data_IF_357516884450
#
_entry.id   IF_357516884450
#
_cell.length_a   1.000
_cell.length_b   1.000
_cell.length_c   1.000
_cell.angle_alpha   90.00
_cell.angle_beta   90.00
_cell.angle_gamma   90.00
#
_symmetry.space_group_name_H-M   'P 1'
#
loop_
_entity.id
_entity.type
_entity.pdbx_description
1 polymer ?
#
# COMPACT_ATOMS: atom_id res chain seq x y z
N UNK A 1 18.70 9.71 -6.77
CA UNK A 1 17.49 8.91 -6.92
C UNK A 1 17.93 7.95 -7.73
N UNK A 2 16.94 6.77 -7.49
CA UNK A 2 16.64 5.39 -8.39
C UNK A 2 15.75 5.78 -9.05
N UNK A 3 15.85 5.48 -10.92
CA UNK A 3 14.88 6.23 -11.60
C UNK A 3 14.12 4.48 -11.94
N UNK A 4 13.15 4.70 -11.94
CA UNK A 4 12.31 3.51 -12.65
C UNK A 4 11.44 3.53 -14.09
N UNK A 5 11.61 2.71 -14.67
CA UNK A 5 11.16 2.19 -15.59
C UNK A 5 9.48 1.52 -16.20
N UNK A 6 8.64 2.72 -15.80
CA UNK A 6 6.92 2.27 -14.98
C UNK A 6 6.59 2.65 -16.89
N UNK A 7 6.03 1.75 -17.70
CA UNK A 7 5.18 1.99 -18.97
C UNK A 7 3.66 1.36 -18.01
N UNK A 8 2.89 1.74 -18.79
CA UNK A 8 1.45 1.07 -18.45
C UNK A 8 1.14 -0.16 -19.26
N UNK A 9 0.47 -0.89 -18.75
CA UNK A 9 0.19 -2.39 -19.32
C UNK A 9 -0.38 -2.05 -20.92
N UNK A 10 0.50 -2.86 -21.70
CA UNK A 10 0.11 -2.49 -23.19
C UNK A 10 -1.55 -3.27 -23.27
N UNK A 11 -2.27 -2.55 -24.19
CA UNK A 11 -3.49 -2.43 -24.29
C UNK A 11 -4.12 -3.24 -25.69
N UNK A 12 -3.12 -3.97 -26.33
CA UNK A 12 -2.94 -4.95 -27.74
C UNK A 12 -3.86 -5.87 -27.19
N UNK A 13 -3.43 -6.34 -25.84
CA UNK A 13 -4.49 -7.61 -25.97
C UNK A 13 -5.99 -7.67 -24.94
N UNK A 14 -6.30 -6.26 -24.85
CA UNK A 14 -7.25 -6.37 -24.26
C UNK A 14 -8.98 -6.69 -25.21
N UNK A 15 -8.75 -6.43 -26.45
CA UNK A 15 -9.94 -6.84 -27.83
C UNK A 15 -9.90 -8.40 -26.85
N UNK A 16 -8.92 -9.35 -27.33
CA UNK A 16 -8.51 -10.57 -26.81
C UNK A 16 -9.15 -11.18 -25.18
N UNK A 17 -9.13 -10.31 -24.51
CA UNK A 17 -9.12 -10.82 -22.70
C UNK A 17 -10.86 -10.44 -22.85
N UNK A 18 -11.18 -9.37 -23.21
CA UNK A 18 -12.49 -8.83 -23.30
C UNK A 18 -13.89 -10.14 -23.86
N UNK A 19 -13.09 -10.38 -25.16
CA UNK A 19 -13.70 -11.37 -25.69
C UNK A 19 -13.72 -12.77 -24.94
N UNK A 20 -12.55 -13.36 -24.51
CA UNK A 20 -12.56 -14.55 -23.60
C UNK A 20 -13.60 -14.42 -22.86
N UNK A 21 -13.28 -13.08 -21.85
CA UNK A 21 -14.50 -12.79 -20.46
C UNK A 21 -15.85 -13.09 -21.12
N UNK A 22 -16.52 -12.87 -22.14
CA UNK A 22 -17.73 -12.29 -22.31
C UNK A 22 -17.91 -13.99 -23.12
N UNK A 23 -17.30 -14.93 -23.40
CA UNK A 23 -17.72 -16.16 -24.10
C UNK A 23 -17.82 -17.24 -22.98
N UNK A 24 -17.56 -16.81 -21.46
CA UNK A 24 -17.29 -17.91 -20.34
C UNK A 24 -19.11 -17.54 -20.06
N UNK A 25 -19.82 -18.55 -19.57
CA UNK A 25 -21.23 -19.32 -19.70
C UNK A 25 -21.47 -18.54 -18.89
N UNK A 26 -22.05 -16.95 -18.89
CA UNK A 26 -22.71 -16.09 -18.31
C UNK A 26 -22.98 -15.14 -19.07
N UNK A 27 -24.31 -14.81 -18.55
CA UNK A 27 -24.79 -13.09 -19.21
C UNK A 27 -23.46 -12.44 -19.80
N UNK A 28 -23.25 -10.99 -20.14
CA UNK A 28 -22.01 -10.41 -20.41
C UNK A 28 -22.22 -9.11 -18.89
N UNK A 29 -21.30 -8.98 -18.42
CA UNK A 29 -20.70 -8.08 -17.86
C UNK A 29 -21.54 -8.53 -16.41
N UNK A 30 -21.81 -9.58 -16.30
CA UNK A 30 -23.30 -10.63 -14.89
C UNK A 30 -21.82 -10.09 -13.53
N UNK A 31 -20.79 -10.56 -13.71
CA UNK A 31 -19.91 -10.79 -12.75
C UNK A 31 -19.20 -9.26 -12.54
N UNK A 32 -19.92 -7.84 -13.42
CA UNK A 32 -19.07 -7.01 -12.56
C UNK A 32 -17.79 -6.49 -12.61
N UNK A 33 -17.43 -5.87 -11.08
CA UNK A 33 -16.21 -6.52 -10.44
C UNK A 33 -15.21 -7.00 -10.94
N UNK A 34 -15.44 -8.62 -10.85
CA UNK A 34 -14.61 -9.66 -10.97
C UNK A 34 -14.11 -9.59 -12.35
N UNK A 35 -15.00 -8.97 -13.33
CA UNK A 35 -14.57 -9.16 -14.78
C UNK A 35 -13.31 -7.91 -15.11
N UNK A 36 -13.58 -7.01 -14.35
CA UNK A 36 -13.11 -5.98 -14.36
C UNK A 36 -11.36 -6.38 -13.39
N UNK A 37 -11.35 -6.63 -12.85
CA UNK A 37 -10.15 -6.75 -12.22
C UNK A 37 -9.67 -8.08 -12.95
N UNK A 38 -10.50 -9.50 -13.34
CA UNK A 38 -9.29 -10.36 -14.34
C UNK A 38 -8.93 -9.37 -15.36
N UNK A 39 -9.33 -8.65 -16.64
CA UNK A 39 -9.11 -7.70 -17.49
C UNK A 39 -8.02 -7.32 -16.71
N UNK A 40 -8.04 -6.42 -15.26
CA UNK A 40 -6.57 -5.58 -15.30
C UNK A 40 -5.15 -6.44 -14.80
N UNK A 41 -5.53 -7.95 -14.61
CA UNK A 41 -4.39 -8.81 -14.61
C UNK A 41 -3.85 -9.22 -15.49
N UNK A 42 -4.82 -9.54 -16.38
CA UNK A 42 -4.58 -10.22 -17.57
C UNK A 42 -3.94 -9.08 -18.59
N UNK A 43 -4.07 -7.73 -18.33
CA UNK A 43 -3.13 -6.74 -19.02
C UNK A 43 -2.04 -6.75 -18.53
N UNK A 44 -2.02 -6.22 -17.54
CA UNK A 44 -0.52 -6.41 -16.41
C UNK A 44 0.80 -7.73 -16.74
N UNK A 45 -0.27 -9.26 -16.67
CA UNK A 45 0.66 -10.46 -17.55
C UNK A 45 0.55 -10.23 -18.51
N UNK A 46 -0.13 -9.09 -19.13
CA UNK A 46 0.24 -9.80 -21.06
C UNK A 46 -0.52 -11.48 -21.71
N UNK A 47 -1.59 -11.94 -20.87
CA UNK A 47 -1.77 -13.19 -21.36
C UNK A 47 -3.07 -13.32 -21.22
N UNK A 48 -3.86 -14.25 -21.95
CA UNK A 48 -5.34 -14.80 -21.41
C UNK A 48 -5.74 -15.45 -20.26
N UNK A 49 -4.17 -16.25 -19.36
CA UNK A 49 -4.76 -17.28 -18.63
C UNK A 49 -3.98 -16.50 -17.31
N UNK A 50 -3.70 -15.43 -16.80
CA UNK A 50 -3.44 -14.73 -15.66
C UNK A 50 -3.27 -15.96 -14.34
N UNK A 51 -2.40 -15.58 -13.75
CA UNK A 51 -2.23 -16.53 -12.58
C UNK A 51 -1.54 -15.56 -11.27
N UNK A 52 -1.83 -16.08 -10.29
CA UNK A 52 -0.99 -15.65 -8.95
C UNK A 52 0.06 -16.42 -8.22
N UNK A 53 0.80 -16.26 -7.92
CA UNK A 53 1.91 -17.00 -7.53
C UNK A 53 1.96 -16.31 -6.33
N UNK A 54 2.21 -17.27 -5.15
CA UNK A 54 3.17 -17.08 -3.73
C UNK A 54 3.08 -15.67 -3.44
N UNK A 55 1.60 -15.44 -3.02
CA UNK A 55 1.38 -13.63 -2.75
C UNK A 55 2.06 -13.43 -1.40
N UNK A 56 2.23 -12.47 -0.91
CA UNK A 56 3.49 -11.94 0.19
C UNK A 56 2.58 -10.42 0.69
N UNK A 57 2.60 -10.57 2.14
CA UNK A 57 2.26 -9.53 2.60
C UNK A 57 3.88 -8.74 2.82
N UNK A 58 4.60 -7.03 2.77
CA UNK A 58 5.32 -6.74 3.61
C UNK A 58 5.44 -5.67 4.50
N UNK A 59 5.22 -5.75 5.78
CA UNK A 59 5.18 -5.24 6.65
C UNK A 59 7.04 -4.14 6.56
N UNK A 60 6.65 -3.28 6.14
CA UNK A 60 7.81 -1.64 7.13
C UNK A 60 7.15 -1.34 8.12
N UNK A 61 8.41 -1.27 8.74
CA UNK A 61 8.31 -0.40 10.17
C UNK A 61 9.36 0.85 10.40
N UNK A 62 9.01 1.54 10.75
CA UNK A 62 10.05 2.56 11.73
C UNK A 62 9.47 3.40 12.52
N UNK A 63 10.00 4.34 13.25
CA UNK A 63 9.60 5.03 14.24
C UNK A 63 9.51 6.67 13.64
N UNK A 64 8.61 7.52 14.62
CA UNK A 64 8.51 8.77 13.78
C UNK A 64 9.08 9.79 14.55
N UNK A 65 10.03 10.89 14.34
CA UNK A 65 9.70 11.90 15.44
C UNK A 65 9.07 12.50 16.01
N UNK A 66 7.83 12.52 15.31
CA UNK A 66 6.46 14.07 15.38
C UNK A 66 5.83 13.22 16.45
N UNK A 67 5.92 12.18 17.45
CA UNK A 67 5.55 10.76 18.10
C UNK A 67 5.65 12.25 19.30
N UNK A 68 6.83 12.67 19.72
CA UNK A 68 7.27 13.74 20.63
C UNK A 68 6.20 14.75 21.01
N UNK A 69 5.44 15.54 20.03
CA UNK A 69 4.62 16.40 20.08
C UNK A 69 3.39 15.88 20.48
N UNK A 70 3.08 14.49 21.15
CA UNK A 70 1.83 13.92 21.55
C UNK A 70 0.78 13.86 20.80
N UNK A 71 1.18 13.87 19.26
CA UNK A 71 -0.01 13.48 18.06
C UNK A 71 -0.64 11.93 17.82
N UNK A 72 0.12 11.01 19.04
CA UNK A 72 -0.90 9.83 19.31
C UNK A 72 -0.86 9.34 20.76
N UNK A 73 -2.08 8.37 20.42
CA UNK A 73 -2.49 7.99 21.85
C UNK A 73 -1.31 6.75 22.34
N UNK A 74 -0.74 5.95 21.37
CA UNK A 74 0.20 5.31 21.33
C UNK A 74 1.71 5.85 21.90
N UNK A 75 2.62 4.99 22.97
CA UNK A 75 3.79 5.05 22.97
C UNK A 75 4.35 4.62 21.89
N UNK A 76 5.59 4.94 21.55
CA UNK A 76 6.38 5.10 20.61
C UNK A 76 7.05 3.43 20.51
N UNK A 77 7.39 2.63 21.96
CA UNK A 77 7.38 1.38 22.17
C UNK A 77 6.63 0.83 21.58
N UNK A 78 5.18 0.68 21.20
CA UNK A 78 4.33 -0.27 21.11
C UNK A 78 5.05 -0.81 19.31
N UNK A 79 5.53 0.39 18.65
CA UNK A 79 6.25 -0.37 17.30
C UNK A 79 7.23 -1.30 17.06
N UNK A 80 8.01 -1.48 18.34
CA UNK A 80 8.97 -2.79 18.11
C UNK A 80 7.80 -3.53 18.87
N UNK A 81 7.34 -3.48 19.93
CA UNK A 81 6.19 -4.31 20.45
C UNK A 81 5.41 -5.31 19.36
N UNK A 82 4.80 -4.75 18.63
CA UNK A 82 4.33 -5.17 17.48
C UNK A 82 4.89 -5.55 16.61
N UNK A 83 6.59 -5.78 16.28
CA UNK A 83 7.09 -6.56 15.38
C UNK A 83 7.80 -7.80 16.31
N UNK A 84 7.61 -7.77 17.67
CA UNK A 84 7.73 -8.79 18.07
C UNK A 84 6.23 -9.63 17.87
N UNK A 85 5.26 -9.15 18.22
CA UNK A 85 3.66 -9.77 17.94
C UNK A 85 3.84 -10.65 16.87
N UNK A 86 3.97 -9.83 15.52
CA UNK A 86 4.35 -10.20 14.25
C UNK A 86 5.07 -11.92 14.32
N UNK A 87 6.10 -11.23 14.56
CA UNK A 87 7.04 -12.68 14.53
C UNK A 87 6.89 -14.00 15.25
N UNK A 88 6.09 -13.93 16.50
CA UNK A 88 5.27 -14.64 17.13
C UNK A 88 4.18 -15.40 16.72
N UNK A 89 3.53 -14.69 15.69
CA UNK A 89 2.10 -14.90 14.64
C UNK A 89 0.75 -14.65 15.48
N UNK A 90 1.07 -13.33 16.10
CA UNK A 90 -0.58 -13.35 17.14
C UNK A 90 -0.91 -12.02 16.59
N UNK A 91 -0.54 -11.01 15.69
CA UNK A 91 -1.09 -9.93 15.02
C UNK A 91 -2.22 -10.42 13.97
N UNK A 92 -3.20 -9.39 13.93
CA UNK A 92 -4.53 -9.67 12.78
C UNK A 92 -3.73 -9.89 11.30
N UNK A 93 -2.90 -9.72 11.02
CA UNK A 93 -2.07 -9.78 9.71
C UNK A 93 -1.34 -11.28 10.04
N UNK A 94 -1.44 -11.66 11.13
CA UNK A 94 -0.68 -12.80 10.45
C UNK A 94 -1.86 -14.20 10.40
N UNK A 95 -3.32 -14.34 11.14
CA UNK A 95 -3.64 -15.25 10.81
C UNK A 95 -4.67 -14.96 9.78
N UNK A 96 -4.63 -13.95 9.08
CA UNK A 96 -5.19 -13.89 7.59
C UNK A 96 -4.55 -14.21 6.46
N UNK A 97 -2.77 -14.00 6.98
CA UNK A 97 -1.59 -14.68 6.14
C UNK A 97 -2.35 -16.05 6.33
N UNK A 98 -1.78 -16.89 6.75
CA UNK A 98 -2.15 -17.87 7.33
C UNK A 98 -3.83 -18.60 6.82
N UNK A 99 -4.30 -17.43 6.39
CA UNK A 99 -5.96 -18.20 6.08
C UNK A 99 -5.62 -18.20 4.35
N UNK A 100 -5.12 -16.88 3.99
CA UNK A 100 -5.16 -17.11 2.29
C UNK A 100 -3.63 -17.14 1.94
N UNK A 101 -2.87 -17.80 2.80
CA UNK A 101 -1.52 -18.40 1.78
C UNK A 101 -0.77 -17.39 1.40
N UNK A 102 -0.50 -16.39 2.56
CA UNK A 102 0.61 -15.32 2.39
C UNK A 102 2.01 -15.22 2.81
N UNK A 103 2.62 -14.91 2.35
CA UNK A 103 4.10 -15.00 3.40
C UNK A 103 4.29 -13.70 3.97
N UNK A 104 4.85 -13.69 5.09
CA UNK A 104 4.24 -12.62 5.83
C UNK A 104 6.01 -12.06 5.39
N UNK A 105 6.52 -11.04 5.01
CA UNK A 105 7.92 -10.43 5.36
C UNK A 105 7.96 -9.35 6.70
N UNK A 106 8.16 -9.36 7.59
CA UNK A 106 8.33 -8.11 8.09
C UNK A 106 9.71 -7.15 8.14
N UNK A 107 10.05 -5.79 7.80
CA UNK A 107 11.18 -5.31 7.57
C UNK A 107 11.10 -4.07 8.06
N UNK A 108 12.61 -3.62 9.35
CA UNK A 108 13.06 -2.72 9.80
C UNK A 108 13.67 -1.64 8.62
N UNK A 109 12.66 -0.55 8.64
CA UNK A 109 13.36 0.17 8.16
C UNK A 109 14.14 1.40 8.80
N UNK A 110 13.60 1.95 9.86
CA UNK A 110 14.01 2.38 11.09
C UNK A 110 13.06 2.19 12.54
N UNK A 111 12.89 1.37 12.86
CA UNK A 111 12.54 1.17 14.23
C UNK A 111 13.59 1.66 15.27
N UNK A 112 13.48 2.45 16.42
CA UNK A 112 14.49 2.87 17.03
C UNK A 112 14.64 2.04 18.48
N UNK A 113 14.98 0.78 18.36
CA UNK A 113 15.31 -0.52 18.96
C UNK A 113 16.02 -1.38 18.50
N UNK A 114 17.14 -2.55 19.34
CA UNK A 114 17.53 -3.05 18.64
C UNK A 114 16.92 -4.71 18.90
N UNK A 115 16.80 -4.63 17.29
CA UNK A 115 15.52 -6.17 17.09
C UNK A 115 16.26 -7.27 16.88
N UNK A 116 15.49 -8.16 16.82
CA UNK A 116 16.14 -9.55 16.99
C UNK A 116 16.46 -10.12 15.27
N UNK A 117 17.11 -9.84 14.51
CA UNK A 117 17.18 -10.29 13.08
C UNK A 117 16.95 -11.15 12.87
N UNK A 118 18.31 -11.98 13.72
CA UNK A 118 18.02 -13.59 13.43
C UNK A 118 16.82 -14.49 13.31
N UNK A 119 16.01 -13.54 13.93
CA UNK A 119 14.27 -13.97 14.07
C UNK A 119 13.53 -14.13 13.12
N UNK A 120 14.35 -13.80 11.84
CA UNK A 120 13.26 -13.03 10.70
C UNK A 120 13.31 -11.89 10.36
N UNK A 121 13.40 -10.87 11.09
CA UNK A 121 13.09 -9.51 10.79
C UNK A 121 14.41 -9.22 9.83
N UNK A 122 13.75 -8.87 8.42
CA UNK A 122 14.78 -7.98 7.23
C UNK A 122 15.30 -6.87 7.76
N UNK A 123 16.78 -6.48 7.57
CA UNK A 123 17.15 -5.30 8.11
C UNK A 123 17.97 -4.49 6.96
N UNK A 124 16.77 -3.53 6.63
CA UNK A 124 17.03 -2.47 5.61
C UNK A 124 16.73 -1.24 6.62
N UNK A 125 16.96 -1.08 7.94
CA UNK A 125 17.70 0.18 9.10
C UNK A 125 18.27 1.32 8.48
N UNK A 126 17.58 2.34 8.52
CA UNK A 126 18.06 3.03 6.84
C UNK A 126 18.66 4.39 8.36
N UNK A 127 17.98 4.55 9.40
CA UNK A 127 18.66 5.34 10.87
C UNK A 127 17.43 4.84 11.94
N UNK A 128 17.70 4.82 13.04
CA UNK A 128 16.64 5.18 14.43
C UNK A 128 15.90 6.12 14.19
N UNK A 129 13.92 5.87 13.82
CA UNK A 129 13.28 7.01 13.47
C UNK A 129 13.75 8.05 12.86
N UNK A 130 12.24 8.81 12.42
CA UNK A 130 12.63 9.99 11.62
C UNK A 130 12.93 11.27 12.74
N UNK A 131 13.69 12.71 11.81
CA UNK A 131 13.62 13.78 12.69
C UNK A 131 12.08 14.04 12.80
N UNK A 132 11.82 15.03 13.91
CA UNK A 132 11.02 15.46 14.12
C UNK A 132 10.50 17.09 13.01
N UNK A 133 9.52 16.83 12.10
CA UNK A 133 9.62 17.13 10.98
C UNK A 133 8.71 18.91 11.42
N UNK A 134 8.23 19.00 12.80
CA UNK A 134 8.02 20.38 13.60
C UNK A 134 8.91 21.38 13.24
N UNK A 135 10.60 20.82 13.42
CA UNK A 135 11.51 21.42 13.41
C UNK A 135 12.73 21.60 12.42
N UNK A 136 12.50 20.54 11.84
CA UNK A 136 13.35 19.57 10.87
C UNK A 136 12.99 18.94 9.78
N UNK A 137 13.46 18.91 8.24
CA UNK A 137 12.96 17.50 7.42
C UNK A 137 13.35 16.26 8.26
N UNK A 138 12.03 15.36 8.04
CA UNK A 138 12.42 13.98 8.41
C UNK A 138 13.43 13.11 8.52
N UNK A 139 13.83 13.47 7.02
CA UNK A 139 14.79 12.86 6.77
C UNK A 139 16.11 13.40 5.68
N UNK A 140 16.88 12.97 5.53
CA UNK A 140 18.07 13.45 4.16
C UNK A 140 17.66 13.63 3.10
N UNK A 141 17.68 13.78 2.10
CA UNK A 141 18.11 13.57 0.51
C UNK A 141 18.29 11.81 0.19
N UNK A 142 19.81 11.82 1.43
CA UNK A 142 20.11 10.98 0.49
C UNK A 142 19.71 9.70 1.62
N UNK A 143 18.71 9.80 2.60
CA UNK A 143 18.25 8.75 3.68
C UNK A 143 17.25 8.26 2.86
N UNK A 144 16.51 9.26 1.96
CA UNK A 144 14.97 9.08 1.38
C UNK A 144 15.65 8.32 0.56
N UNK A 145 16.27 8.64 -0.67
CA UNK A 145 17.04 7.43 -1.90
C UNK A 145 17.47 6.32 -0.94
N UNK A 146 18.01 6.16 0.15
CA UNK A 146 18.10 4.89 0.80
C UNK A 146 17.08 3.78 0.44
N UNK A 147 16.10 4.44 1.32
CA UNK A 147 14.84 4.00 1.51
C UNK A 147 13.70 3.49 -0.05
N UNK A 148 13.87 4.21 -0.54
CA UNK A 148 13.39 3.97 -2.11
C UNK A 148 14.29 2.60 -2.62
N UNK A 149 15.66 2.86 -2.29
CA UNK A 149 16.25 1.67 -3.01
C UNK A 149 16.22 0.62 -2.46
N UNK A 150 16.27 0.28 -0.81
CA UNK A 150 16.25 -0.65 -0.38
C UNK A 150 14.56 -1.43 -0.24
N UNK A 151 13.88 -0.86 -0.12
CA UNK A 151 12.28 -0.89 -0.98
C UNK A 151 12.25 -1.74 -1.93
N UNK A 152 12.68 -1.26 -3.21
CA UNK A 152 13.10 -1.62 -4.66
C UNK A 152 13.60 -2.97 -4.11
N UNK A 153 14.90 -3.09 -3.45
CA UNK A 153 15.40 -4.37 -2.77
C UNK A 153 14.58 -5.36 -2.63
N UNK A 154 13.87 -4.86 -1.20
CA UNK A 154 12.93 -5.97 -1.44
C UNK A 154 12.00 -6.76 -1.97
N UNK A 155 11.91 -6.05 -2.81
CA UNK A 155 10.22 -6.46 -3.81
C UNK A 155 11.43 -7.62 -5.20
N UNK A 156 12.70 -6.97 -5.66
CA UNK A 156 13.29 -7.72 -6.47
C UNK A 156 13.69 -8.96 -5.74
N UNK A 157 13.73 -8.77 -4.48
CA UNK A 157 14.02 -10.59 -3.65
C UNK A 157 12.75 -11.26 -3.55
N UNK A 158 11.43 -10.98 -3.39
CA UNK A 158 9.97 -11.44 -3.29
C UNK A 158 10.30 -11.94 -4.96
N UNK A 159 10.04 -11.21 -6.10
CA UNK A 159 10.47 -11.42 -7.21
C UNK A 159 11.09 -12.57 -7.88
N UNK A 160 12.25 -12.74 -7.23
CA UNK A 160 13.73 -13.46 -7.64
C UNK A 160 12.92 -14.98 -6.61
N UNK A 161 12.17 -15.23 -5.89
CA UNK A 161 11.27 -16.12 -5.27
C UNK A 161 10.16 -16.75 -5.97
N UNK A 162 9.89 -15.62 -6.98
CA UNK A 162 8.95 -16.29 -7.79
C UNK A 162 7.59 -15.33 -7.57
N UNK A 163 7.38 -14.53 -6.35
CA UNK A 163 5.90 -13.88 -5.99
C UNK A 163 5.93 -12.66 -7.71
N UNK A 164 4.66 -12.99 -7.25
CA UNK A 164 3.95 -11.65 -8.45
C UNK A 164 2.79 -11.45 -8.31
N UNK A 165 2.65 -11.31 -6.94
CA UNK A 165 1.24 -10.43 -6.03
C UNK A 165 1.83 -10.01 -4.75
N UNK A 166 2.28 -8.75 -4.60
CA UNK A 166 2.11 -8.28 -3.07
C UNK A 166 1.34 -7.33 -2.87
N UNK A 167 1.09 -7.57 -1.16
CA UNK A 167 0.53 -6.75 -0.35
C UNK A 167 1.66 -5.65 0.22
N UNK A 168 1.26 -4.58 0.80
CA UNK A 168 2.08 -3.85 1.61
C UNK A 168 0.99 -3.60 3.32
N UNK A 169 1.76 -3.57 3.98
CA UNK A 169 1.78 -3.24 5.45
C UNK A 169 2.71 -2.34 5.83
N UNK A 170 2.14 -1.35 7.05
CA UNK A 170 2.80 -0.79 7.70
C UNK A 170 3.03 -0.90 9.50
N UNK A 171 3.83 -0.59 9.99
CA UNK A 171 3.87 -0.20 11.76
C UNK A 171 4.77 1.06 12.17
N UNK A 172 4.02 2.04 12.28
CA UNK A 172 5.03 3.18 12.80
C UNK A 172 3.90 3.97 13.37
N UNK A 173 4.41 3.98 14.82
CA UNK A 173 2.76 5.41 15.64
C UNK A 173 3.60 6.69 15.52
N UNK A 174 2.27 7.19 14.69
CA UNK A 174 2.59 8.62 14.69
C UNK A 174 2.45 8.77 12.66
N UNK A 175 2.50 8.05 12.17
CA UNK A 175 2.36 7.75 10.46
C UNK A 175 1.49 8.12 9.82
N UNK A 176 -0.08 8.36 10.19
CA UNK A 176 -1.16 8.70 10.04
C UNK A 176 -1.16 10.40 10.54
N UNK A 177 -0.27 11.09 11.01
CA UNK A 177 0.59 11.89 10.66
C UNK A 177 0.86 12.45 9.39
N UNK A 178 2.32 12.08 9.18
CA UNK A 178 2.62 11.79 7.98
C UNK A 178 1.61 11.71 6.77
N UNK A 179 1.09 10.84 6.59
CA UNK A 179 -0.22 10.66 5.47
C UNK A 179 -0.92 11.56 5.40
N UNK A 180 -1.48 12.45 6.81
CA UNK A 180 -2.10 13.50 6.40
C UNK A 180 -1.38 14.40 5.54
N UNK A 181 -0.48 15.04 5.81
CA UNK A 181 0.45 16.03 5.43
C UNK A 181 0.65 15.50 3.97
N UNK A 182 1.24 14.58 3.98
CA UNK A 182 1.15 13.53 2.37
C UNK A 182 -0.05 14.00 1.71
N UNK A 183 -1.67 13.68 2.08
CA UNK A 183 -2.26 13.98 1.25
C UNK A 183 -2.51 15.43 1.42
N UNK A 184 -2.78 16.15 2.02
CA UNK A 184 -2.71 17.39 1.99
C UNK A 184 -2.38 18.20 0.74
N UNK A 185 -0.77 17.83 0.81
CA UNK A 185 0.51 18.80 0.34
C UNK A 185 -0.15 17.87 -1.70
N UNK A 186 -0.15 16.48 -1.94
CA UNK A 186 -0.60 15.97 -2.89
C UNK A 186 -1.93 16.09 -3.42
N UNK A 187 -2.98 17.06 -2.78
CA UNK A 187 -4.40 16.71 -3.40
C UNK A 187 -4.87 18.13 -2.98
N UNK A 188 -4.18 18.95 -2.57
CA UNK A 188 -4.88 19.90 -2.06
C UNK A 188 -6.14 20.10 -1.44
N UNK A 189 -6.69 18.75 -0.47
CA UNK A 189 -7.21 18.69 0.38
C UNK A 189 -6.93 19.48 2.05
N UNK A 190 -8.16 20.50 2.04
CA UNK A 190 -8.04 20.75 3.34
C UNK A 190 -7.28 19.80 4.52
N UNK A 191 -6.43 20.13 5.42
CA UNK A 191 -5.43 19.25 6.52
C UNK A 191 -6.80 18.81 7.70
N UNK A 192 -7.57 19.46 8.01
CA UNK A 192 -8.61 19.30 8.66
C UNK A 192 -9.68 18.09 8.13
N UNK A 193 -9.70 17.67 6.98
CA UNK A 193 -10.12 16.62 6.14
C UNK A 193 -9.30 15.28 6.70
N UNK A 194 -8.21 15.60 6.42
CA UNK A 194 -7.08 14.71 6.27
C UNK A 194 -6.81 13.92 7.83
N UNK A 195 -6.77 15.00 8.70
CA UNK A 195 -6.44 14.34 10.06
C UNK A 195 -7.59 13.60 10.54
N UNK A 196 -6.75 12.49 11.55
CA UNK A 196 -8.05 11.58 12.01
C UNK A 196 -7.27 10.97 13.39
N UNK A 197 -8.37 10.17 14.04
CA UNK A 197 -8.18 9.63 15.00
C UNK A 197 -6.83 8.74 15.40
N UNK A 198 -5.82 8.37 14.14
CA UNK A 198 -5.01 7.15 14.24
C UNK A 198 -5.31 6.42 15.62
N UNK A 199 -4.18 5.40 16.21
CA UNK A 199 -4.57 4.58 17.08
C UNK A 199 -5.86 5.31 18.38
N UNK A 200 -6.80 5.77 17.77
CA UNK A 200 -7.63 5.84 18.82
C UNK A 200 -7.79 7.56 19.87
N UNK A 201 -7.09 8.44 19.34
CA UNK A 201 -7.52 9.77 19.57
C UNK A 201 -8.60 10.30 20.09
N UNK A 202 -9.17 10.71 21.06
CA UNK A 202 -10.29 11.50 21.32
C UNK A 202 -10.28 13.22 20.62
N UNK A 203 -11.63 13.85 20.62
CA UNK A 203 -11.69 14.97 19.84
C UNK A 203 -10.62 15.83 19.96
N UNK A 204 -10.64 16.10 21.47
CA UNK A 204 -9.31 16.88 21.73
C UNK A 204 -7.70 16.80 21.52
N UNK A 205 -7.71 15.14 21.31
CA UNK A 205 -6.39 14.66 20.72
C UNK A 205 -6.36 14.93 19.35
N UNK A 206 -7.16 14.98 18.54
CA UNK A 206 -7.61 15.25 17.06
C UNK A 206 -7.38 16.25 17.12
N UNK A 207 -7.86 17.62 17.73
CA UNK A 207 -7.48 19.25 17.44
C UNK A 207 -6.08 19.14 17.69
N UNK A 208 -5.36 18.58 18.56
CA UNK A 208 -4.06 19.10 19.12
C UNK A 208 -2.92 18.69 17.88
N UNK A 209 -3.67 17.19 17.36
CA UNK A 209 -2.59 17.21 16.47
C UNK A 209 -3.03 17.81 15.31
N UNK A 210 -4.01 18.37 14.87
CA UNK A 210 -4.35 19.06 13.47
C UNK A 210 -3.28 20.44 13.86
N UNK A 211 -3.12 21.10 14.80
CA UNK A 211 -2.34 22.25 15.47
C UNK A 211 -0.68 21.90 15.25
N UNK A 212 -0.75 21.06 15.54
CA UNK A 212 1.00 20.69 15.72
C UNK A 212 1.67 20.24 13.79
N UNK A 213 0.42 19.88 13.34
CA UNK A 213 0.53 19.52 11.60
C UNK A 213 0.27 20.60 10.45
N UNK A 214 -0.60 21.35 11.49
CA UNK A 214 -0.60 22.57 11.18
C UNK A 214 0.48 23.43 11.01
N UNK A 215 1.53 23.63 12.29
CA UNK A 215 2.85 24.20 13.05
C UNK A 215 3.78 23.59 11.95
N UNK A 216 3.92 22.40 11.42
CA UNK A 216 4.52 21.98 10.74
C UNK A 216 4.53 22.43 9.16
N UNK A 217 3.35 22.62 8.77
CA UNK A 217 3.24 23.18 7.44
C UNK A 217 3.47 24.42 7.29
N UNK A 218 3.46 25.37 8.50
CA UNK A 218 3.93 26.61 8.73
C UNK A 218 5.36 27.33 8.45
N UNK A 219 6.09 26.07 9.08
CA UNK A 219 7.80 25.96 9.21
C UNK A 219 8.32 25.18 8.65
N UNK A 220 7.35 25.09 7.24
CA UNK A 220 8.14 24.19 6.17
C UNK A 220 8.66 25.32 4.99
N UNK A 221 10.17 24.79 5.03
CA UNK A 221 10.68 25.82 3.92
C UNK A 221 11.60 25.32 3.06
N UNK A 222 10.81 24.13 2.03
CA UNK A 222 11.15 23.43 1.17
C UNK A 222 11.05 23.66 0.16
N UNK A 223 11.18 23.16 -0.80
CA UNK A 223 11.11 23.52 -2.84
C UNK A 223 9.15 23.47 -3.07
N UNK A 224 8.92 22.61 -2.71
CA UNK A 224 7.00 22.36 -2.74
C UNK A 224 7.05 21.25 -3.79
N UNK A 225 8.68 20.54 -4.61
CA UNK A 225 8.71 19.65 -5.19
C UNK A 225 7.74 17.76 -4.37
N UNK A 226 7.13 17.26 -5.05
CA UNK A 226 7.37 15.58 -4.71
C UNK A 226 8.10 15.30 -4.15
N UNK A 227 9.22 15.26 -4.07
CA UNK A 227 10.27 14.86 -4.12
C UNK A 227 10.93 15.25 -2.65
N UNK A 228 10.37 16.65 -2.20
CA UNK A 228 11.05 17.61 -1.21
C UNK A 228 10.27 16.83 -0.05
N UNK A 229 8.41 17.29 -0.69
CA UNK A 229 7.02 16.77 0.12
C UNK A 229 7.72 15.21 1.23
N UNK A 230 7.65 14.34 0.06
CA UNK A 230 8.62 13.05 0.82
C UNK A 230 9.33 13.24 1.63
N UNK A 231 10.27 13.74 1.48
CA UNK A 231 11.76 13.71 2.29
C UNK A 231 11.12 14.34 3.65
N UNK A 232 10.15 15.47 3.63
CA UNK A 232 10.44 16.49 4.89
C UNK A 232 9.10 15.80 5.83
N UNK A 233 8.27 15.39 4.96
CA UNK A 233 7.11 14.48 6.08
C UNK A 233 6.80 13.48 6.14
N UNK A 234 7.92 12.57 5.31
CA UNK A 234 7.75 11.12 5.39
C UNK A 234 8.35 10.41 6.23
N UNK A 235 7.29 9.00 6.85
CA UNK A 235 8.36 8.06 7.52
C UNK A 235 9.19 7.34 6.69
N UNK A 236 10.41 6.49 7.33
CA UNK A 236 10.81 5.78 6.75
C UNK A 236 10.54 4.39 5.85
N UNK A 237 9.50 3.82 6.83
CA UNK A 237 8.84 2.73 6.34
C UNK A 237 7.83 3.40 5.51
N UNK A 238 7.17 4.13 5.02
CA UNK A 238 6.47 5.00 3.99
C UNK A 238 6.80 5.04 2.87
N UNK A 239 8.31 5.34 2.94
CA UNK A 239 9.05 6.20 1.90
C UNK A 239 9.60 4.66 1.04
N UNK A 240 10.23 3.55 1.97
CA UNK A 240 10.53 2.69 1.65
C UNK A 240 9.16 1.72 0.89
N UNK A 241 8.00 1.66 1.29
CA UNK A 241 6.57 1.17 0.51
C UNK A 241 6.28 2.07 -0.64
N UNK A 242 7.24 2.97 -0.56
CA UNK A 242 7.01 4.34 -2.24
C UNK A 242 7.96 3.60 -3.05
N UNK A 243 9.67 3.30 -2.67
CA UNK A 243 9.99 2.62 -3.58
C UNK A 243 9.54 1.20 -3.55
N UNK A 244 9.38 0.50 -2.82
CA UNK A 244 8.44 -0.97 -3.09
C UNK A 244 7.68 -1.17 -4.21
N UNK A 245 6.47 -0.16 -4.10
CA UNK A 245 5.64 -0.15 -5.20
C UNK A 245 5.91 -0.03 -6.48
N UNK A 246 6.84 1.07 -6.29
CA UNK A 246 7.23 1.60 -7.68
C UNK A 246 8.36 -0.02 -8.26
N UNK A 247 8.91 -0.16 -7.81
CA UNK A 247 9.54 -1.65 -7.97
C UNK A 247 8.62 -2.58 -8.63
N UNK A 248 7.64 -2.69 -7.88
CA UNK A 248 7.27 -4.03 -8.15
C UNK A 248 5.77 -3.81 -9.34
N UNK A 249 5.54 -2.34 -9.77
CA UNK A 249 5.31 -1.81 -10.98
C UNK A 249 6.01 -2.12 -12.23
N UNK A 250 7.19 -1.81 -11.80
CA UNK A 250 8.01 -2.22 -12.84
C UNK A 250 8.76 -3.37 -13.05
N UNK A 251 8.71 -4.48 -12.52
CA UNK A 251 8.65 -5.87 -12.44
C UNK A 251 7.48 -6.56 -12.73
N UNK A 252 6.22 -6.00 -13.23
CA UNK A 252 4.89 -5.63 -13.45
C UNK A 252 4.04 -7.17 -12.79
N UNK A 253 4.43 -6.57 -11.48
CA UNK A 253 3.68 -7.31 -10.09
C UNK A 253 2.16 -6.89 -9.75
N UNK A 254 1.02 -7.45 -9.32
CA UNK A 254 -0.20 -6.84 -8.89
C UNK A 254 0.39 -6.65 -7.86
N UNK A 255 -0.59 -5.29 -7.34
CA UNK A 255 -0.12 -4.32 -6.10
C UNK A 255 -1.58 -4.53 -5.49
N UNK A 256 -1.21 -5.29 -4.26
CA UNK A 256 -2.65 -5.03 -3.49
C UNK A 256 -2.48 -3.30 -2.09
N UNK A 257 -2.97 -2.58 -2.72
CA UNK A 257 -2.63 -1.17 -1.76
C UNK A 257 -4.44 -1.84 0.09
N UNK A 258 -3.45 -1.42 0.90
CA UNK A 258 -4.56 -1.40 2.28
C UNK A 258 -5.01 -0.61 2.12
N UNK A 259 -4.92 0.23 3.64
CA UNK A 259 -5.74 1.40 4.15
C UNK A 259 -5.10 2.49 3.81
N UNK A 260 -5.68 3.42 4.55
CA UNK A 260 -5.35 5.15 4.50
C UNK A 260 -3.75 5.91 4.11
N UNK A 261 -2.55 4.68 4.65
CA UNK A 261 -1.57 4.77 4.99
C UNK A 261 -0.57 4.55 3.78
N UNK A 262 -1.21 3.63 3.05
CA UNK A 262 -0.80 2.67 1.96
C UNK A 262 -1.14 3.20 1.11
N UNK A 263 -2.41 3.59 0.79
CA UNK A 263 -3.11 4.48 -0.02
C UNK A 263 -1.95 6.14 0.31
N UNK A 264 -1.43 6.58 1.21
CA UNK A 264 -0.91 7.59 0.55
C UNK A 264 0.56 7.07 0.44
N UNK A 265 1.24 6.00 0.26
CA UNK A 265 2.51 5.87 -0.14
C UNK A 265 1.93 5.67 -1.75
N UNK A 266 1.01 5.47 -1.60
CA UNK A 266 0.58 4.89 -3.47
C UNK A 266 0.08 6.28 -4.14
N UNK A 267 0.10 7.33 -3.50
CA UNK A 267 -0.33 8.58 -3.74
C UNK A 267 1.15 9.10 -4.19
N UNK A 268 2.26 9.14 -3.59
CA UNK A 268 3.41 9.45 -3.24
C UNK A 268 4.26 8.68 -4.45
N UNK A 269 3.80 7.39 -4.69
CA UNK A 269 4.44 6.66 -5.84
C UNK A 269 4.07 7.41 -7.30
N UNK A 270 2.56 7.55 -7.58
CA UNK A 270 2.22 8.11 -8.55
C UNK A 270 2.82 9.91 -8.67
N UNK A 271 2.87 10.24 -7.90
CA UNK A 271 3.91 11.69 -7.94
C UNK A 271 5.13 11.67 -8.56
N UNK A 272 5.57 10.14 -8.47
CA UNK A 272 7.20 9.82 -8.84
C UNK A 272 7.12 9.31 -10.54
N UNK A 273 5.53 8.84 -10.51
CA UNK A 273 5.89 8.04 -11.76
C UNK A 273 3.68 7.52 -12.19
N UNK A 274 3.22 8.28 -12.63
CA UNK A 274 1.89 7.95 -12.42
C UNK A 274 1.67 6.78 -12.89
N UNK A 275 1.90 5.85 -13.55
CA UNK A 275 1.59 4.73 -14.32
C UNK A 275 1.67 3.17 -13.68
N UNK A 276 2.57 3.89 -12.40
CA UNK A 276 2.57 2.95 -10.93
C UNK A 276 1.23 2.15 -10.68
N UNK A 277 0.29 3.20 -10.72
CA UNK A 277 -1.36 2.83 -10.54
C UNK A 277 -1.87 1.95 -11.23
N UNK A 278 -1.80 1.55 -12.51
CA UNK A 278 -2.15 0.77 -13.75
C UNK A 278 -1.72 -0.63 -12.81
N UNK A 279 -0.89 -0.86 -12.27
CA UNK A 279 -0.49 -2.41 -11.26
C UNK A 279 -1.10 -2.48 -9.76
N UNK A 280 -2.38 -1.34 -9.50
CA UNK A 280 -2.67 -1.29 -8.15
C UNK A 280 -4.28 -1.78 -8.21
N UNK A 281 -4.51 -2.73 -7.27
CA UNK A 281 -6.23 -3.05 -6.57
C UNK A 281 -5.83 -2.19 -5.41
N UNK A 282 -6.96 -1.63 -5.10
CA UNK A 282 -7.42 -1.21 -3.66
C UNK A 282 -7.92 -2.43 -3.15
N UNK A 283 -7.61 -2.75 -2.10
CA UNK A 283 -7.84 -3.94 -1.21
C UNK A 283 -9.77 -3.17 -0.26
N UNK A 284 -9.65 -2.27 -0.02
CA UNK A 284 -10.55 -1.75 0.79
C UNK A 284 -10.70 0.16 1.23
N UNK A 285 -12.08 0.43 1.43
CA UNK A 285 -12.51 1.74 2.43
C UNK A 285 -12.13 1.49 3.78
N UNK A 286 -11.21 2.34 4.28
CA UNK A 286 -10.83 2.15 5.89
C UNK A 286 -11.60 3.23 6.36
N UNK A 287 -11.86 3.20 7.89
CA UNK A 287 -13.12 3.81 8.49
C UNK A 287 -11.44 5.12 8.84
N UNK A 288 -10.35 5.23 8.90
CA UNK A 288 -9.89 6.54 8.96
C UNK A 288 -10.05 7.49 8.02
N UNK A 289 -10.10 9.07 8.92
CA UNK A 289 -10.57 10.07 7.98
C UNK A 289 -9.45 10.25 6.57
N UNK A 290 -10.59 10.92 5.69
CA UNK A 290 -9.64 10.98 4.93
C UNK A 290 -9.55 9.84 3.79
N UNK A 291 -9.80 8.86 4.22
CA UNK A 291 -9.31 7.85 3.18
C UNK A 291 -10.40 7.61 2.17
N UNK A 292 -11.91 7.67 2.49
CA UNK A 292 -12.10 7.94 1.34
C UNK A 292 -12.40 8.83 0.41
N UNK A 293 -11.99 10.05 0.87
CA UNK A 293 -11.83 11.03 0.03
C UNK A 293 -10.37 11.02 -1.12
N UNK A 294 -9.09 10.17 -0.33
CA UNK A 294 -8.22 9.89 -1.08
C UNK A 294 -8.23 9.30 -2.18
N UNK A 295 -9.23 8.09 -1.92
CA UNK A 295 -9.56 7.19 -2.78
C UNK A 295 -10.95 7.90 -3.68
N UNK A 296 -11.47 9.11 -4.11
CA UNK A 296 -11.80 10.06 -4.31
C UNK A 296 -11.40 10.55 -5.41
N UNK A 297 -10.46 11.47 -4.78
CA UNK A 297 -9.41 11.81 -5.55
C UNK A 297 -8.73 11.21 -7.18
N UNK A 298 -7.54 9.72 -5.96
CA UNK A 298 -7.34 9.07 -7.21
C UNK A 298 -8.22 8.27 -8.06
N UNK A 299 -9.70 8.61 -8.05
CA UNK A 299 -10.52 7.48 -8.59
C UNK A 299 -10.34 6.14 -8.55
N UNK A 300 -10.21 5.37 -7.30
CA UNK A 300 -9.79 4.20 -6.84
C UNK A 300 -11.29 3.41 -6.63
N UNK A 301 -11.30 2.66 -6.79
CA UNK A 301 -12.66 1.47 -6.97
C UNK A 301 -12.27 0.54 -5.70
N UNK A 302 -12.40 0.94 -4.31
CA UNK A 302 -11.71 -0.22 -3.16
C UNK A 302 -12.40 -1.47 -3.61
N UNK A 303 -12.66 -2.88 -2.92
CA UNK A 303 -12.71 -4.23 -3.15
C UNK A 303 -14.20 -4.14 -2.08
N UNK A 304 -13.72 -4.00 -0.68
CA UNK A 304 -14.48 -3.85 0.44
C UNK A 304 -14.61 -3.51 1.01
N UNK A 305 -15.59 -2.81 2.00
CA UNK A 305 -15.98 -2.05 3.03
C UNK A 305 -16.40 -2.32 4.27
N UNK A 306 -15.35 -2.33 5.17
CA UNK A 306 -15.89 -3.59 6.53
C UNK A 306 -15.63 -2.45 7.78
N UNK A 307 -15.43 -1.46 7.42
CA UNK A 307 -14.87 -0.37 8.31
C UNK A 307 -13.52 -0.75 9.57
N UNK A 308 -12.48 -1.48 8.66
CA UNK A 308 -11.25 -1.55 8.93
C UNK A 308 -10.49 -0.54 9.41
N UNK A 309 -9.66 -0.11 10.26
CA UNK A 309 -8.19 0.73 10.50
C UNK A 309 -7.69 -0.23 11.64
N UNK A 310 -6.82 -1.05 11.48
CA UNK A 310 -6.04 -1.88 11.92
C UNK A 310 -4.26 -1.52 11.13
N UNK A 311 -4.47 -1.36 10.01
CA UNK A 311 -3.36 -1.28 8.79
C UNK A 311 -2.63 -2.56 8.44
N UNK A 312 -1.47 -2.93 8.86
CA UNK A 312 -0.79 -4.53 8.74
C UNK A 312 -0.86 -4.84 6.82
N UNK A 313 -1.54 -4.41 6.32
CA UNK A 313 -2.07 -5.05 5.24
C UNK A 313 -3.71 -5.94 5.19
N UNK A 314 -3.90 -5.58 6.42
CA UNK A 314 -5.39 -6.87 6.63
C UNK A 314 -6.14 -6.06 5.59
N UNK A 315 -6.85 -4.98 5.51
CA UNK A 315 -7.78 -4.96 4.66
C UNK A 315 -7.20 -5.19 3.04
N UNK A 316 -6.06 -5.06 2.53
CA UNK A 316 -5.79 -5.96 1.32
C UNK A 316 -5.87 -7.36 1.28
N UNK A 317 -4.91 -7.89 2.50
CA UNK A 317 -5.16 -9.51 2.17
C UNK A 317 -6.88 -9.95 2.42
N UNK A 318 -7.86 -9.16 3.41
CA UNK A 318 -9.10 -9.50 3.57
C UNK A 318 -9.98 -9.68 1.94
N UNK A 319 -9.41 -9.04 0.99
CA UNK A 319 -9.76 -8.37 -0.08
C UNK A 319 -9.49 -9.54 -0.90
N UNK A 320 -8.47 -10.15 -0.86
CA UNK A 320 -7.64 -10.95 -1.83
C UNK A 320 -8.24 -12.15 -2.45
N UNK A 321 -9.59 -12.77 -1.66
CA UNK A 321 -10.14 -13.54 -1.92
C UNK A 321 -11.34 -13.44 -3.32
N UNK A 322 -11.39 -11.73 -3.43
CA UNK A 322 -11.87 -11.73 -4.70
C UNK A 322 -10.82 -11.63 -5.74
N UNK A 323 -9.69 -11.07 -5.53
CA UNK A 323 -8.89 -11.12 -6.34
C UNK A 323 -8.61 -12.68 -7.06
N UNK A 324 -8.50 -13.59 -5.81
CA UNK A 324 -8.46 -15.16 -6.84
C UNK A 324 -9.86 -15.48 -7.45
N UNK A 325 -10.62 -15.09 -6.91
CA UNK A 325 -12.06 -15.65 -7.33
C UNK A 325 -12.24 -14.67 -8.76
N UNK A 326 -11.31 -13.43 -9.56
CA UNK A 326 -11.78 -13.06 -10.58
C UNK A 326 -10.56 -14.25 -11.76
N UNK A 327 -9.57 -14.02 -11.03
CA UNK A 327 -8.57 -14.94 -11.69
C UNK A 327 -9.12 -16.53 -12.23
N UNK A 328 -9.66 -16.79 -11.33
CA UNK A 328 -10.13 -18.46 -11.73
C UNK A 328 -11.43 -18.36 -11.99
N UNK A 329 -12.41 -17.37 -11.98
CA UNK A 329 -13.15 -16.95 -12.93
C UNK A 329 -12.87 -17.05 -14.52
N UNK A 330 -11.97 -16.27 -15.17
CA UNK A 330 -11.28 -16.26 -16.56
C UNK A 330 -10.75 -17.32 -16.84
N UNK A 331 -10.05 -18.76 -15.81
CA UNK A 331 -9.82 -19.57 -16.51
C UNK A 331 -10.02 -20.89 -15.72
N UNK A 332 -11.17 -21.45 -15.09
CA UNK A 332 -12.13 -22.26 -14.64
C UNK A 332 -13.37 -22.37 -15.22
N UNK A 333 -13.98 -20.91 -15.75
CA UNK A 333 -15.42 -21.39 -16.38
C UNK A 333 -15.15 -21.74 -17.74
N UNK A 334 -15.79 -22.47 -17.71
CA UNK A 334 -16.42 -22.41 -18.94
C UNK A 334 -17.32 -21.43 -20.47
N UNK A 335 -16.70 -21.92 -21.48
CA UNK A 335 -17.47 -21.36 -22.81
C UNK A 335 -18.56 -21.87 -23.27
N UNK A 336 -19.45 -20.63 -23.51
CA UNK A 336 -20.95 -21.36 -24.46
C UNK A 336 -20.05 -22.44 -25.28
N UNK A 337 -19.40 -22.16 -26.29
CA UNK A 337 -19.22 -23.24 -27.30
C UNK A 337 -18.95 -24.89 -27.10
N UNK A 338 -17.98 -24.64 -25.87
CA UNK A 338 -17.52 -26.34 -24.87
C UNK A 338 -18.67 -26.72 -24.20
N UNK A 339 -19.56 -25.94 -23.42
CA UNK A 339 -20.47 -26.40 -22.87
C UNK A 339 -21.79 -26.52 -23.31
N UNK A 340 -21.86 -26.29 -24.71
CA UNK A 340 -22.72 -26.56 -25.60
C UNK A 340 -24.41 -25.96 -25.04
N UNK A 341 -23.70 -24.83 -24.75
CA UNK A 341 -25.00 -23.58 -23.72
C UNK A 341 -25.13 -22.35 -25.29
N UNK A 342 -26.41 -22.50 -25.49
CA UNK A 342 -26.88 -21.46 -26.32
C UNK A 342 -26.86 -19.83 -26.25
N UNK A 343 -25.45 -19.37 -27.19
CA UNK A 343 -25.77 -18.04 -26.61
C UNK A 343 -26.63 -17.07 -26.98
N UNK A 344 -26.98 -15.84 -26.54
CA UNK A 344 -28.41 -15.65 -26.64
C UNK A 344 -27.83 -14.07 -26.66
N UNK A 345 -26.95 -13.03 -26.90
CA UNK A 345 -26.28 -11.88 -26.76
C UNK A 345 -25.45 -11.80 -27.77
#
# INVERSE_FOLDING_TARGET
MKTFHIEKPDENLRPSIIDKINNLTKPKGSLGRLEEIALQIALIQQTLTPALHKPQNIIFAADHGIVDEGVSLSPKEVTWQQLSNFLHGGAGVNFLCRQHGFELKIVDAGVDYDLPYEKGIIDMKVRRGTRNYLYEAAMTQEEMELCIERGAEVVRRCHEEGSNVLSFGEMGIGNTSSSSLWMTYFTGIPLEQCVGAGSGLNQQGIRHKYEVLKRSMENYNGDGSATDIIRYFGGLEMVMAVGAMLQAAELKMLILVDGFIMTNCMLAAMQLCPAVKDYAIFGHCGDESGHKLILEYIQAKPLINLGLRLGEGTGAICAYPLVDSAVRMINEMDNFAHASITKYF
#
